data_IF_107640547933
#
_entry.id   IF_107640547933
#
_cell.length_a   1.000
_cell.length_b   1.000
_cell.length_c   1.000
_cell.angle_alpha   90.00
_cell.angle_beta   90.00
_cell.angle_gamma   90.00
#
_symmetry.space_group_name_H-M   'P 1'
#
loop_
_entity.id
_entity.type
_entity.pdbx_description
1 polymer ?
#
# COMPACT_ATOMS: atom_id res chain seq x y z
N UNK A 1 4.66 -24.55 -0.40
CA UNK A 1 5.52 -23.39 -0.69
C UNK A 1 5.16 -22.33 -1.41
N UNK A 2 4.44 -21.13 -0.81
CA UNK A 2 4.03 -20.14 -2.04
C UNK A 2 5.04 -19.27 -2.41
N UNK A 3 5.16 -18.98 -3.82
CA UNK A 3 6.36 -18.71 -4.43
C UNK A 3 5.90 -17.37 -5.01
N UNK A 4 6.79 -16.47 -4.74
CA UNK A 4 6.51 -14.92 -4.68
C UNK A 4 7.90 -14.31 -5.56
N UNK A 5 7.48 -13.44 -7.06
CA UNK A 5 8.02 -13.02 -7.44
C UNK A 5 8.33 -11.54 -7.43
N UNK A 6 9.04 -10.54 -7.52
CA UNK A 6 9.24 -9.11 -7.31
C UNK A 6 9.77 -8.86 -8.89
N UNK A 7 8.92 -7.84 -9.30
CA UNK A 7 8.95 -7.09 -10.69
C UNK A 7 8.99 -5.24 -9.76
N UNK A 8 10.55 -4.65 -10.27
CA UNK A 8 10.77 -3.20 -10.14
C UNK A 8 11.67 -3.22 -11.17
N UNK A 9 11.78 -1.61 -10.86
CA UNK A 9 12.75 -0.95 -11.68
C UNK A 9 14.07 -0.43 -10.76
N UNK A 10 14.39 -0.38 -9.81
CA UNK A 10 15.46 -0.74 -8.58
C UNK A 10 15.19 -1.77 -7.57
N UNK A 11 15.70 -2.89 -7.28
CA UNK A 11 15.35 -3.49 -6.34
C UNK A 11 16.24 -3.23 -5.31
N UNK A 12 17.17 -2.43 -5.37
CA UNK A 12 17.68 -2.43 -3.95
C UNK A 12 17.42 -0.86 -3.33
N UNK A 13 16.14 -0.77 -2.91
CA UNK A 13 14.73 -0.13 -2.51
C UNK A 13 14.54 -0.57 -1.26
N UNK A 14 13.24 0.76 -0.41
CA UNK A 14 13.03 0.27 1.13
C UNK A 14 11.80 -1.03 1.03
N UNK A 15 11.34 -0.56 0.03
CA UNK A 15 9.86 -1.69 0.32
C UNK A 15 10.37 -2.84 -0.13
N UNK A 16 11.34 -3.23 -1.22
CA UNK A 16 11.79 -4.54 -1.85
C UNK A 16 12.37 -5.17 -0.26
N UNK A 17 13.59 -4.65 0.51
CA UNK A 17 14.45 -4.73 1.38
C UNK A 17 13.57 -5.26 2.80
N UNK A 18 12.56 -4.31 3.04
CA UNK A 18 11.47 -4.70 3.73
C UNK A 18 10.72 -5.79 3.71
N UNK A 19 9.95 -6.02 2.74
CA UNK A 19 8.97 -6.95 2.15
C UNK A 19 9.57 -8.14 2.04
N UNK A 20 10.77 -8.54 1.54
CA UNK A 20 11.85 -9.54 1.69
C UNK A 20 12.26 -9.68 3.00
N UNK A 21 12.33 -8.90 3.80
CA UNK A 21 13.09 -9.56 5.14
C UNK A 21 11.41 -10.16 6.10
N UNK A 22 10.62 -9.21 5.86
CA UNK A 22 9.27 -9.57 6.28
C UNK A 22 8.71 -11.02 5.73
N UNK A 23 8.63 -11.08 4.73
CA UNK A 23 8.33 -12.44 4.00
C UNK A 23 9.39 -13.58 4.71
N UNK A 24 10.98 -13.76 4.80
CA UNK A 24 11.54 -14.76 4.83
C UNK A 24 11.63 -14.60 6.12
N UNK A 25 11.85 -13.73 7.39
CA UNK A 25 11.80 -13.95 8.69
C UNK A 25 10.80 -14.05 9.56
N UNK A 26 9.55 -13.26 9.19
CA UNK A 26 8.76 -12.64 10.39
C UNK A 26 7.42 -13.67 9.79
N UNK A 27 7.19 -13.88 8.83
CA UNK A 27 6.38 -14.70 8.14
C UNK A 27 6.87 -16.14 7.17
N UNK A 28 8.26 -16.27 7.80
CA UNK A 28 8.48 -17.50 7.62
C UNK A 28 7.62 -18.82 7.90
N UNK A 29 7.00 -18.93 8.65
CA UNK A 29 5.76 -19.83 9.33
C UNK A 29 4.63 -20.49 8.35
N UNK A 30 4.65 -19.54 7.05
CA UNK A 30 3.80 -19.41 6.64
C UNK A 30 3.78 -19.79 4.83
N UNK A 31 4.84 -21.05 5.16
CA UNK A 31 5.68 -21.31 4.04
C UNK A 31 5.56 -20.41 2.59
N UNK A 32 5.77 -19.33 2.44
CA UNK A 32 6.02 -18.14 1.86
C UNK A 32 7.85 -17.86 1.63
N UNK A 33 7.63 -17.72 0.07
CA UNK A 33 9.39 -17.22 -0.08
C UNK A 33 9.54 -16.40 -1.37
N UNK A 34 10.37 -15.45 -1.22
CA UNK A 34 10.48 -14.53 -2.52
C UNK A 34 11.42 -15.48 -3.21
N UNK A 35 11.43 -16.23 -4.51
CA UNK A 35 12.48 -17.06 -5.06
C UNK A 35 12.77 -17.10 -6.47
N UNK A 36 11.91 -15.70 -7.24
CA UNK A 36 12.57 -14.69 -7.84
C UNK A 36 12.40 -13.09 -8.05
N UNK A 37 13.32 -12.60 -9.08
CA UNK A 37 13.03 -10.89 -8.92
C UNK A 37 13.58 -10.72 -10.51
N UNK A 38 12.92 -9.44 -10.56
CA UNK A 38 13.14 -8.76 -12.08
C UNK A 38 13.45 -7.32 -12.00
N UNK A 39 14.51 -6.57 -12.30
CA UNK A 39 14.56 -5.55 -12.19
C UNK A 39 14.71 -4.39 -13.71
N UNK A 40 14.16 -3.14 -13.70
CA UNK A 40 14.28 -2.95 -15.08
C UNK A 40 15.85 -2.33 -15.31
N UNK A 41 16.69 -1.70 -14.32
CA UNK A 41 17.64 -0.91 -14.29
C UNK A 41 18.55 -1.36 -12.88
N UNK A 42 19.04 -2.53 -13.42
CA UNK A 42 19.86 -2.91 -11.90
C UNK A 42 20.88 -2.11 -11.82
N UNK A 43 21.16 -1.63 -10.57
CA UNK A 43 22.30 -0.47 -9.92
C UNK A 43 23.26 -0.79 -8.57
N UNK A 44 24.29 -0.24 -8.96
CA UNK A 44 25.22 -1.30 -7.78
C UNK A 44 25.16 -2.43 -7.84
N UNK A 45 25.08 -2.70 -6.05
CA UNK A 45 25.35 -4.33 -5.68
C UNK A 45 24.15 -5.34 -6.46
N UNK A 46 24.40 -6.24 -6.78
CA UNK A 46 23.54 -7.12 -7.12
C UNK A 46 22.77 -7.42 -6.57
N UNK A 47 21.17 -7.13 -6.36
CA UNK A 47 20.61 -7.28 -4.85
C UNK A 47 20.08 -8.48 -4.91
N UNK A 48 19.75 -9.29 -5.99
CA UNK A 48 19.36 -10.73 -5.93
C UNK A 48 20.54 -11.91 -5.45
N UNK A 49 21.72 -11.83 -6.07
CA UNK A 49 22.57 -12.50 -5.42
C UNK A 49 23.32 -12.35 -3.70
N UNK A 50 22.57 -10.67 -3.17
CA UNK A 50 23.35 -10.50 -2.00
C UNK A 50 21.79 -11.39 -1.20
N UNK A 51 20.87 -11.39 -2.09
CA UNK A 51 19.36 -11.57 -1.02
C UNK A 51 19.43 -13.23 -0.95
N UNK A 52 19.95 -14.15 -1.99
CA UNK A 52 19.82 -15.55 -2.36
C UNK A 52 18.44 -15.68 -3.37
N UNK A 53 17.87 -14.49 -4.28
CA UNK A 53 16.99 -14.43 -4.93
C UNK A 53 17.49 -14.87 -6.20
N UNK A 54 16.37 -15.55 -7.06
CA UNK A 54 17.23 -16.18 -8.64
C UNK A 54 16.92 -15.18 -9.10
N UNK A 55 17.68 -13.91 -10.06
CA UNK A 55 17.87 -13.02 -11.35
C UNK A 55 16.94 -13.53 -12.35
N UNK A 56 16.00 -12.95 -12.81
CA UNK A 56 15.39 -13.47 -14.28
C UNK A 56 16.05 -12.23 -14.90
N UNK A 57 15.76 -12.67 -16.66
CA UNK A 57 16.30 -11.86 -17.23
C UNK A 57 15.02 -11.42 -18.04
N UNK A 58 13.50 -12.14 -17.62
CA UNK A 58 12.57 -11.33 -18.11
C UNK A 58 11.18 -11.04 -17.42
N UNK A 59 10.46 -10.51 -17.43
CA UNK A 59 9.04 -10.68 -16.83
C UNK A 59 8.22 -11.53 -16.79
N UNK A 60 8.54 -11.89 -18.13
CA UNK A 60 8.06 -13.79 -18.92
C UNK A 60 8.45 -14.54 -17.95
N UNK A 61 10.04 -14.96 -17.86
CA UNK A 61 10.24 -15.90 -16.61
C UNK A 61 10.35 -15.83 -15.55
N UNK A 62 9.98 -14.79 -14.90
CA UNK A 62 9.77 -14.40 -13.27
C UNK A 62 8.45 -14.61 -13.65
N UNK A 63 7.62 -14.74 -14.40
CA UNK A 63 6.08 -15.22 -14.10
C UNK A 63 6.06 -16.50 -14.02
N UNK A 64 6.56 -17.41 -14.95
CA UNK A 64 6.74 -18.21 -14.92
C UNK A 64 6.88 -19.49 -13.72
N UNK A 65 8.08 -18.65 -12.98
CA UNK A 65 8.75 -19.23 -11.90
C UNK A 65 8.09 -19.16 -10.14
N UNK A 66 7.05 -18.16 -10.56
CA UNK A 66 6.11 -17.86 -9.32
C UNK A 66 4.68 -17.83 -9.20
N UNK A 67 3.94 -17.88 -8.17
CA UNK A 67 3.01 -18.48 -7.92
C UNK A 67 1.67 -17.18 -7.43
N UNK A 68 2.70 -16.06 -6.43
CA UNK A 68 2.35 -14.51 -6.59
C UNK A 68 3.07 -13.73 -7.18
N UNK A 69 2.63 -12.65 -7.45
CA UNK A 69 3.52 -11.37 -8.16
C UNK A 69 3.32 -10.23 -7.67
N UNK A 70 4.33 -9.32 -7.29
CA UNK A 70 4.35 -7.97 -6.54
C UNK A 70 4.97 -6.99 -7.14
N UNK A 71 4.59 -6.36 -7.56
CA UNK A 71 5.05 -5.23 -8.74
C UNK A 71 5.19 -4.11 -8.06
N UNK A 72 6.22 -3.71 -7.36
CA UNK A 72 6.73 -2.75 -6.24
C UNK A 72 6.94 -1.37 -6.40
N UNK A 73 8.19 -1.18 -7.45
CA UNK A 73 8.29 0.17 -8.18
C UNK A 73 7.84 1.77 -7.05
N UNK A 74 8.08 1.50 -6.05
CA UNK A 74 7.48 2.54 -4.83
C UNK A 74 8.39 3.83 -5.38
N UNK A 75 8.90 4.02 -6.20
CA UNK A 75 9.71 5.58 -6.53
C UNK A 75 9.14 5.69 -8.06
N UNK A 76 8.47 4.98 -8.61
CA UNK A 76 8.29 5.12 -10.27
C UNK A 76 7.34 4.39 -10.26
N UNK A 77 6.16 5.06 -9.62
CA UNK A 77 4.52 5.29 -9.34
C UNK A 77 3.80 5.19 -10.88
N UNK A 78 4.41 5.85 -11.53
CA UNK A 78 3.77 6.16 -12.95
C UNK A 78 3.82 4.95 -14.21
N UNK A 79 4.82 4.48 -13.39
CA UNK A 79 5.05 3.20 -14.94
C UNK A 79 4.47 1.72 -13.58
N UNK A 80 3.68 1.99 -13.09
CA UNK A 80 2.76 1.01 -12.52
C UNK A 80 1.96 0.26 -13.54
N UNK A 81 1.58 1.12 -14.48
CA UNK A 81 0.66 0.62 -15.51
C UNK A 81 1.47 -0.41 -16.66
N UNK A 82 2.58 0.24 -16.90
CA UNK A 82 3.52 -0.41 -18.14
C UNK A 82 3.96 -1.71 -17.48
N UNK A 83 4.10 -1.95 -16.45
CA UNK A 83 4.77 -2.94 -15.60
C UNK A 83 3.64 -4.18 -15.38
N UNK A 84 1.93 -3.68 -15.23
CA UNK A 84 0.86 -4.32 -14.97
C UNK A 84 0.26 -4.90 -16.21
N UNK A 85 0.63 -3.92 -17.06
CA UNK A 85 0.32 -4.59 -19.07
C UNK A 85 1.21 -5.81 -19.16
N UNK A 86 2.46 -6.34 -18.48
CA UNK A 86 3.31 -7.21 -18.93
C UNK A 86 2.82 -8.88 -17.58
N UNK A 87 2.28 -7.71 -17.00
CA UNK A 87 2.26 -8.86 -15.56
C UNK A 87 0.43 -9.63 -15.57
N UNK A 88 -0.64 -8.68 -15.53
CA UNK A 88 -1.75 -8.93 -15.68
C UNK A 88 -2.16 -9.87 -16.37
N UNK A 89 -1.94 -10.16 -17.78
CA UNK A 89 -2.46 -11.05 -18.52
C UNK A 89 -1.85 -12.37 -18.11
N UNK A 90 -1.16 -12.67 -17.07
CA UNK A 90 -0.83 -14.16 -16.68
C UNK A 90 -1.81 -14.78 -15.66
N UNK A 91 -2.73 -14.04 -15.32
CA UNK A 91 -3.69 -14.24 -14.25
C UNK A 91 -3.47 -14.76 -13.02
N UNK A 92 -2.49 -14.64 -12.59
CA UNK A 92 -1.48 -15.06 -11.36
C UNK A 92 -2.43 -13.75 -10.27
N UNK A 93 -2.37 -14.09 -9.11
CA UNK A 93 -2.55 -13.06 -8.16
C UNK A 93 -1.25 -11.98 -7.67
N UNK A 94 -1.75 -10.64 -8.08
CA UNK A 94 -0.67 -9.40 -7.94
C UNK A 94 -1.18 -8.76 -6.93
N UNK A 95 -0.21 -8.41 -6.08
CA UNK A 95 -0.07 -6.93 -5.34
C UNK A 95 0.36 -6.07 -5.68
N UNK A 96 0.13 -5.03 -6.41
CA UNK A 96 0.51 -3.85 -6.38
C UNK A 96 1.31 -2.69 -5.50
N UNK A 97 2.21 -2.57 -5.43
CA UNK A 97 2.84 -1.22 -4.38
C UNK A 97 1.71 0.05 -4.57
N UNK A 98 1.87 0.49 -3.13
CA UNK A 98 0.95 1.94 -3.34
C UNK A 98 1.63 2.93 -3.83
N UNK A 99 0.89 4.04 -4.45
CA UNK A 99 -0.21 4.34 -4.89
C UNK A 99 -0.64 3.47 -6.30
N UNK A 100 -1.95 2.99 -6.84
CA UNK A 100 -1.76 2.08 -7.42
C UNK A 100 -1.54 2.99 -9.01
N UNK A 101 -1.57 3.86 -8.77
CA UNK A 101 -0.99 5.08 -10.07
C UNK A 101 -1.58 6.54 -9.80
N UNK A 102 -1.03 7.64 -9.55
CA UNK A 102 -0.85 8.80 -9.90
C UNK A 102 -1.72 9.50 -10.20
N UNK A 103 -2.24 8.66 -11.74
CA UNK A 103 -2.54 9.28 -12.95
C UNK A 103 -4.34 8.55 -12.46
N UNK A 104 -5.10 8.86 -12.41
CA UNK A 104 -7.03 8.19 -12.20
C UNK A 104 -6.79 6.92 -13.71
N UNK A 105 -7.26 7.81 -15.01
CA UNK A 105 -6.73 7.05 -16.07
C UNK A 105 -6.22 5.95 -16.06
N UNK A 106 -4.99 5.70 -15.64
CA UNK A 106 -4.14 4.50 -15.28
C UNK A 106 -4.04 3.59 -14.22
N UNK A 107 -4.96 3.48 -12.88
CA UNK A 107 -5.31 3.30 -11.88
C UNK A 107 -6.54 2.29 -12.51
N UNK A 108 -7.88 3.17 -13.12
CA UNK A 108 -8.72 2.51 -13.83
C UNK A 108 -8.28 1.66 -14.94
N UNK A 109 -7.41 1.62 -15.79
CA UNK A 109 -6.92 0.48 -16.64
C UNK A 109 -6.35 -0.39 -16.09
N UNK A 110 -5.32 -0.43 -15.08
CA UNK A 110 -4.99 -1.40 -14.16
C UNK A 110 -5.89 -2.41 -13.84
N UNK A 111 -7.50 -1.53 -13.12
CA UNK A 111 -8.38 -2.63 -12.55
C UNK A 111 -9.33 -3.14 -14.05
N UNK A 112 -9.39 -2.36 -15.16
CA UNK A 112 -10.10 -2.94 -16.01
C UNK A 112 -9.42 -4.20 -16.78
N UNK A 113 -8.24 -4.85 -16.61
CA UNK A 113 -7.36 -5.28 -17.17
C UNK A 113 -7.34 -6.28 -16.31
N UNK A 114 -7.11 -6.23 -14.90
CA UNK A 114 -7.20 -7.21 -13.77
C UNK A 114 -8.86 -8.17 -14.01
N UNK A 115 -10.10 -7.52 -14.33
CA UNK A 115 -10.89 -7.98 -14.92
C UNK A 115 -11.21 -8.79 -15.99
N UNK A 116 -10.20 -8.51 -16.99
CA UNK A 116 -10.71 -8.86 -18.19
C UNK A 116 -9.93 -10.11 -17.94
N UNK A 117 -8.62 -10.20 -17.77
CA UNK A 117 -7.74 -11.18 -17.62
C UNK A 117 -8.14 -12.10 -16.39
N UNK A 118 -9.48 -12.06 -15.60
CA UNK A 118 -9.65 -12.06 -14.25
C UNK A 118 -8.46 -12.94 -13.29
N UNK A 119 -7.81 -11.83 -13.44
CA UNK A 119 -6.25 -11.48 -12.31
C UNK A 119 -6.94 -11.21 -11.06
N UNK A 120 -6.33 -11.84 -10.20
CA UNK A 120 -7.15 -10.81 -8.26
C UNK A 120 -5.82 -10.06 -8.42
N UNK A 121 -6.11 -8.78 -8.22
CA UNK A 121 -5.41 -7.72 -7.63
C UNK A 121 -5.23 -7.77 -6.33
N UNK A 122 -4.69 -6.50 -5.38
CA UNK A 122 -4.68 -5.60 -4.23
C UNK A 122 -3.46 -4.88 -4.36
N UNK A 123 -4.23 -3.84 -3.92
CA UNK A 123 -3.20 -2.01 -3.22
C UNK A 123 -3.55 -1.90 -2.29
N UNK A 124 -2.58 -1.35 -1.29
CA UNK A 124 -2.85 -0.96 -0.05
C UNK A 124 -1.60 0.03 -0.04
N UNK A 125 -1.73 1.09 0.99
CA UNK A 125 -0.70 1.59 1.69
C UNK A 125 -0.64 0.87 3.28
N UNK A 126 0.62 0.51 3.45
CA UNK A 126 0.38 -0.33 5.19
C UNK A 126 -0.12 0.01 5.91
N UNK A 127 -0.35 1.90 5.89
CA UNK A 127 -0.97 2.23 7.01
C UNK A 127 -2.37 1.99 7.40
N UNK A 128 -3.18 1.38 5.80
CA UNK A 128 -4.20 0.86 6.39
C UNK A 128 -4.34 -0.19 7.24
N UNK A 129 -3.03 -0.65 7.77
CA UNK A 129 -3.13 -2.31 8.87
C UNK A 129 -2.23 -1.29 9.80
N UNK A 130 -2.22 -0.43 10.05
CA UNK A 130 -1.57 0.19 11.71
C UNK A 130 -1.86 -0.64 12.49
N UNK A 131 -0.74 -0.90 13.54
CA UNK A 131 -1.69 -2.07 14.52
C UNK A 131 -2.34 -1.53 15.56
N UNK A 132 -2.00 0.37 16.18
CA UNK A 132 -3.50 1.12 16.83
C UNK A 132 -4.76 0.54 15.96
N UNK A 133 -4.74 0.89 14.70
CA UNK A 133 -5.89 0.75 14.12
C UNK A 133 -6.54 -0.45 13.96
N UNK A 134 -6.07 -1.44 14.17
CA UNK A 134 -6.33 -2.76 14.32
C UNK A 134 -6.63 -3.23 15.66
N UNK A 135 -5.72 -2.69 17.23
CA UNK A 135 -6.18 -2.81 18.20
C UNK A 135 -7.25 -1.76 18.40
N UNK A 136 -7.86 -0.63 17.64
CA UNK A 136 -9.21 -0.09 18.31
C UNK A 136 -10.05 -0.54 17.10
N UNK A 137 -9.90 -1.56 16.27
CA UNK A 137 -11.35 -1.98 15.86
C UNK A 137 -12.06 -2.78 16.74
N UNK A 138 -12.05 -3.90 17.64
CA UNK A 138 -12.72 -4.01 18.41
C UNK A 138 -13.82 -3.09 19.45
N UNK A 139 -13.29 -1.68 19.69
CA UNK A 139 -13.80 -0.86 20.64
C UNK A 139 -14.36 0.21 19.56
N UNK A 140 -14.90 -0.08 18.41
CA UNK A 140 -15.38 0.28 17.43
C UNK A 140 -17.17 -0.09 17.15
N UNK A 141 -18.17 -0.32 18.49
CA UNK A 141 -18.92 -0.84 18.08
C UNK A 141 -20.20 -0.18 17.68
N UNK A 142 -20.26 -0.14 16.42
CA UNK A 142 -21.37 0.61 16.00
C UNK A 142 -20.99 1.34 14.49
N UNK A 143 -22.17 2.17 14.07
CA UNK A 143 -21.44 3.08 12.92
C UNK A 143 -20.47 3.78 13.26
N UNK A 144 -19.38 3.69 12.62
CA UNK A 144 -18.56 4.88 12.79
C UNK A 144 -19.18 6.24 11.93
N UNK A 145 -19.72 7.55 12.93
CA UNK A 145 -20.40 8.59 11.51
C UNK A 145 -19.40 9.68 11.35
N UNK A 146 -18.11 9.15 12.07
CA UNK A 146 -17.06 10.49 11.64
C UNK A 146 -16.12 9.87 11.81
N UNK A 147 -15.03 10.37 10.99
CA UNK A 147 -13.22 9.90 11.36
C UNK A 147 -12.63 10.92 11.07
N UNK A 148 -11.07 10.80 11.05
CA UNK A 148 -10.57 11.60 11.25
C UNK A 148 -8.80 10.98 10.76
N UNK A 149 -8.18 11.67 9.50
CA UNK A 149 -6.42 11.04 10.13
C UNK A 149 -5.73 12.51 9.41
N UNK A 150 -4.59 12.53 10.35
CA UNK A 150 -3.47 13.66 9.81
C UNK A 150 -2.23 13.00 10.13
N UNK A 151 -1.32 13.50 9.02
CA UNK A 151 -0.39 12.88 8.68
C UNK A 151 0.93 14.22 7.72
N UNK A 152 1.44 13.36 6.94
CA UNK A 152 2.76 14.51 7.24
C UNK A 152 3.08 13.83 5.45
N UNK A 153 4.33 15.35 4.94
CA UNK A 153 5.14 14.42 3.91
C UNK A 153 4.39 15.16 2.16
N UNK A 154 5.03 14.60 1.43
CA UNK A 154 4.61 15.87 0.10
C UNK A 154 3.06 14.61 -0.42
N UNK A 155 2.28 15.64 -0.63
CA UNK A 155 1.18 14.89 -1.19
C UNK A 155 1.10 13.70 -2.05
N UNK A 156 1.56 13.77 -3.08
CA UNK A 156 1.71 13.25 -3.86
C UNK A 156 2.01 11.44 -3.28
N UNK A 157 3.21 11.61 -2.89
CA UNK A 157 4.07 10.11 -2.71
C UNK A 157 3.31 9.68 -1.18
N UNK A 158 2.76 10.80 -0.40
CA UNK A 158 2.74 10.43 1.08
C UNK A 158 1.25 10.68 1.73
N UNK A 159 0.18 11.24 1.01
CA UNK A 159 -0.89 11.61 1.03
C UNK A 159 -1.77 9.93 1.66
N UNK A 160 -1.35 9.48 0.34
CA UNK A 160 -2.04 7.98 0.75
C UNK A 160 -1.94 7.19 1.84
N UNK A 161 -0.73 7.50 2.28
CA UNK A 161 -1.19 6.41 3.46
C UNK A 161 -1.75 7.32 4.80
N UNK A 162 -1.70 8.61 5.03
CA UNK A 162 -3.65 9.52 5.90
C UNK A 162 -4.62 9.10 5.31
N UNK A 163 -4.59 8.78 3.65
CA UNK A 163 -5.98 8.58 3.42
C UNK A 163 -6.31 6.87 3.55
N UNK A 164 -5.36 6.33 3.81
CA UNK A 164 -5.29 4.44 3.91
C UNK A 164 -5.86 4.53 5.27
N UNK A 165 -5.48 5.18 6.48
CA UNK A 165 -5.77 5.42 7.76
C UNK A 165 -7.26 5.69 7.35
N UNK A 166 -8.18 6.64 7.02
CA UNK A 166 -9.36 6.43 6.49
C UNK A 166 -10.39 5.76 5.87
N UNK A 167 -9.89 4.98 5.35
CA UNK A 167 -10.22 3.89 4.22
C UNK A 167 -10.29 2.86 5.17
N UNK A 168 -9.10 2.65 6.18
CA UNK A 168 -8.72 1.50 7.07
C UNK A 168 -10.45 1.67 8.36
N UNK A 169 -10.66 3.34 8.41
CA UNK A 169 -11.80 3.06 9.33
C UNK A 169 -13.40 2.88 9.28
N UNK A 170 -13.57 3.74 7.79
CA UNK A 170 -14.56 3.60 7.45
C UNK A 170 -15.05 2.82 5.98
N UNK A 171 -14.06 2.14 5.42
CA UNK A 171 -14.59 1.75 4.17
C UNK A 171 -14.18 2.74 2.96
N UNK A 172 -14.29 1.86 1.63
CA UNK A 172 -14.74 2.60 0.53
C UNK A 172 -15.82 3.68 0.15
N UNK A 173 -16.24 4.25 -0.87
CA UNK A 173 -17.87 5.03 -1.05
C UNK A 173 -17.85 6.29 -0.46
N UNK A 174 -16.67 6.77 -0.39
CA UNK A 174 -17.11 8.09 -0.09
C UNK A 174 -16.95 8.90 -1.73
N UNK A 175 -18.26 10.02 -1.80
CA UNK A 175 -19.23 10.25 -3.00
C UNK A 175 -18.70 11.77 -3.45
N UNK A 176 -18.21 12.31 -2.37
CA UNK A 176 -17.45 13.54 -2.80
C UNK A 176 -16.29 13.89 -1.22
N UNK A 177 -15.36 14.80 -2.45
CA UNK A 177 -13.98 15.34 -1.39
C UNK A 177 -13.85 16.67 -1.72
N UNK A 178 -13.77 17.89 -0.86
CA UNK A 178 -13.57 19.06 -0.88
C UNK A 178 -12.09 19.59 -0.52
N UNK A 179 -10.84 19.76 -1.33
CA UNK A 179 -9.90 20.59 -0.49
C UNK A 179 -10.08 21.85 -0.20
N UNK A 180 -9.79 22.01 1.06
CA UNK A 180 -10.12 23.14 1.51
C UNK A 180 -8.62 24.05 2.16
N UNK A 181 -7.89 23.40 1.96
CA UNK A 181 -6.33 23.29 2.52
C UNK A 181 -5.94 24.06 1.29
N UNK A 182 -4.12 24.58 1.44
CA UNK A 182 -3.23 24.53 0.98
C UNK A 182 -2.32 24.29 -0.24
N UNK A 183 -1.39 24.20 -0.84
CA UNK A 183 -0.25 23.94 -1.59
C UNK A 183 0.27 22.71 -0.06
N UNK A 184 0.99 23.45 0.21
CA UNK A 184 1.52 23.02 1.77
C UNK A 184 1.15 22.08 2.74
N UNK A 185 -0.78 22.30 2.74
CA UNK A 185 -0.95 21.72 3.86
C UNK A 185 -2.87 21.46 2.93
N UNK A 186 -2.57 20.24 2.91
CA UNK A 186 -3.76 19.34 2.29
C UNK A 186 -4.84 19.24 3.47
N UNK A 187 -5.84 19.88 2.99
CA UNK A 187 -7.17 20.00 4.10
C UNK A 187 -8.45 19.06 3.34
N UNK A 188 -8.59 17.69 3.31
CA UNK A 188 -9.67 17.31 2.63
C UNK A 188 -11.16 16.74 3.85
N UNK A 189 -12.05 17.72 2.91
CA UNK A 189 -13.50 17.28 3.62
C UNK A 189 -14.01 16.21 2.42
N UNK A 190 -14.30 14.73 3.33
CA UNK A 190 -14.99 13.68 2.39
C UNK A 190 -16.29 13.36 3.41
N UNK A 191 -17.04 13.36 2.40
CA UNK A 191 -18.39 12.86 2.50
C UNK A 191 -18.75 11.42 1.58
N UNK A 192 -19.52 11.15 2.33
CA UNK A 192 -20.24 9.37 2.17
C UNK A 192 -21.46 9.97 1.78
N UNK A 193 -22.44 9.01 0.91
CA UNK A 193 -23.81 8.53 0.21
C UNK A 193 -24.45 8.74 1.47
N UNK A 194 -24.35 7.65 3.19
CA UNK A 194 -24.85 6.89 3.68
C UNK A 194 -24.82 8.76 4.91
N UNK A 195 -24.52 10.20 4.65
CA UNK A 195 -24.73 10.66 5.48
C UNK A 195 -23.20 10.81 6.84
N UNK A 196 -22.12 9.79 6.96
CA UNK A 196 -20.74 10.00 7.17
C UNK A 196 -19.73 10.88 6.74
N UNK A 197 -19.09 11.32 7.49
CA UNK A 197 -18.06 12.42 6.97
C UNK A 197 -16.55 11.84 7.77
N UNK A 198 -15.62 12.66 6.86
CA UNK A 198 -14.31 12.37 7.47
C UNK A 198 -13.23 13.31 7.10
N UNK A 199 -12.21 13.91 7.88
CA UNK A 199 -11.46 14.73 7.30
C UNK A 199 -10.11 14.01 7.08
N UNK A 200 -9.44 14.52 6.01
CA UNK A 200 -7.64 14.18 5.71
C UNK A 200 -7.32 15.38 6.17
N UNK A 201 -5.76 15.24 6.55
CA UNK A 201 -4.89 16.23 7.08
C UNK A 201 -3.40 16.24 6.54
N UNK A 202 -3.12 16.58 5.76
CA UNK A 202 -1.38 16.20 4.92
C UNK A 202 -0.80 17.55 4.78
N UNK A 203 -0.01 17.41 6.01
CA UNK A 203 1.48 18.67 5.90
C UNK A 203 2.48 18.77 5.29
N UNK A 204 2.79 18.84 4.26
CA UNK A 204 4.29 19.01 3.60
C UNK A 204 5.45 19.65 4.24
N UNK A 205 6.52 18.89 4.91
CA UNK A 205 7.10 18.91 5.57
C UNK A 205 8.65 18.51 5.34
N UNK A 206 9.69 19.24 5.35
CA UNK A 206 10.73 18.50 5.48
C UNK A 206 11.42 17.53 6.49
N UNK A 207 11.95 16.91 7.23
CA UNK A 207 12.20 16.01 7.31
C UNK A 207 11.22 15.69 8.49
N UNK A 208 10.19 14.90 7.66
CA UNK A 208 8.85 14.35 8.11
C UNK A 208 8.86 13.28 9.69
N UNK A 209 9.77 12.67 9.69
CA UNK A 209 10.34 11.49 10.61
C UNK A 209 10.26 12.01 12.34
N UNK A 210 10.55 13.00 11.90
CA UNK A 210 11.11 14.18 13.53
C UNK A 210 9.98 14.98 13.91
N UNK A 211 8.63 15.29 13.04
CA UNK A 211 8.32 16.36 13.24
C UNK A 211 6.41 16.08 13.69
N UNK A 212 6.01 15.12 12.86
CA UNK A 212 4.74 14.72 12.95
C UNK A 212 4.23 13.84 13.15
N UNK A 213 3.80 12.97 13.82
CA UNK A 213 3.14 11.31 13.83
C UNK A 213 1.99 11.62 13.06
N UNK A 214 1.17 10.20 12.13
CA UNK A 214 -0.02 9.91 11.91
C UNK A 214 -0.70 9.80 12.99
N UNK A 215 -1.96 10.64 13.35
CA UNK A 215 -2.65 10.27 13.95
C UNK A 215 -4.10 10.04 13.64
N UNK A 216 -4.83 9.55 14.18
CA UNK A 216 -6.50 9.23 13.30
C UNK A 216 -7.13 8.92 14.37
N UNK A 217 -8.57 8.97 14.30
CA UNK A 217 -9.93 8.74 15.12
C UNK A 217 -11.43 8.36 14.64
N UNK A 218 -12.09 7.60 15.41
CA UNK A 218 -13.48 7.76 14.91
C UNK A 218 -14.36 7.59 16.01
N UNK A 219 -15.51 8.71 15.70
CA UNK A 219 -16.65 8.58 16.47
C UNK A 219 -18.02 7.77 16.33
N UNK A 220 -18.17 6.90 17.26
CA UNK A 220 -19.37 6.09 17.54
C UNK A 220 -19.93 6.33 18.34
N UNK A 221 -21.24 6.49 18.34
CA UNK A 221 -22.15 7.51 19.17
C UNK A 221 -21.96 8.78 19.51
N UNK A 222 -21.80 9.13 20.94
CA UNK A 222 -21.08 9.80 20.96
C UNK A 222 -19.72 9.92 21.87
N UNK A 223 -18.93 9.13 21.11
CA UNK A 223 -17.49 8.99 22.26
C UNK A 223 -17.01 8.71 20.89
N UNK A 224 -15.48 9.58 20.97
CA UNK A 224 -14.27 9.83 20.29
C UNK A 224 -13.30 8.64 20.21
N UNK A 225 -12.27 7.75 19.37
CA UNK A 225 -11.38 7.41 20.08
C UNK A 225 -10.33 7.38 18.98
N UNK A 226 -9.50 7.62 19.27
CA UNK A 226 -7.98 8.99 18.76
C UNK A 226 -6.98 7.88 19.08
N UNK A 227 -6.54 7.86 18.38
CA UNK A 227 -4.70 7.03 18.40
C UNK A 227 -3.84 7.58 17.53
N UNK A 228 -2.50 7.21 17.68
CA UNK A 228 -1.16 7.57 17.29
C UNK A 228 -0.59 6.43 16.82
N UNK A 229 -0.19 7.02 15.26
CA UNK A 229 0.56 5.49 14.79
C UNK A 229 2.31 5.62 15.73
N UNK A 230 2.47 4.28 16.07
CA UNK A 230 3.76 4.38 16.67
C UNK A 230 4.44 2.78 16.22
N UNK A 231 3.94 1.77 15.60
CA UNK A 231 4.54 0.76 15.41
C UNK A 231 4.60 0.50 13.74
N UNK A 232 5.78 1.65 13.45
CA UNK A 232 6.40 1.83 12.13
C UNK A 232 6.35 0.29 11.26
N UNK A 233 6.64 -1.04 12.35
CA UNK A 233 7.64 -2.35 11.45
C UNK A 233 6.05 -3.09 11.52
N UNK A 234 5.22 -3.14 12.60
CA UNK A 234 4.00 -3.51 12.61
C UNK A 234 2.81 -3.45 11.45
N UNK A 235 2.96 -2.58 10.66
CA UNK A 235 2.05 -2.36 9.73
C UNK A 235 2.58 -2.42 8.70
N UNK A 236 3.55 -2.43 8.23
CA UNK A 236 4.04 -3.34 7.37
C UNK A 236 3.86 -4.90 7.13
N UNK A 237 4.59 -5.32 8.78
CA UNK A 237 4.00 -6.92 8.87
C UNK A 237 2.47 -6.97 8.22
N UNK A 238 1.64 -6.44 9.02
CA UNK A 238 -0.08 -6.57 8.53
C UNK A 238 -0.09 -6.47 6.94
N UNK A 239 0.70 -5.75 6.45
CA UNK A 239 0.34 -5.40 4.97
C UNK A 239 0.59 -6.72 4.45
N UNK A 240 1.79 -7.18 4.44
CA UNK A 240 2.48 -8.79 4.27
C UNK A 240 1.25 -9.83 4.65
N UNK A 241 1.17 -9.77 5.61
CA UNK A 241 0.36 -11.27 5.63
C UNK A 241 -1.03 -11.22 5.09
N UNK A 242 -1.68 -9.86 4.74
CA UNK A 242 -2.84 -9.33 3.86
C UNK A 242 -2.13 -9.83 2.58
N UNK A 243 -1.29 -9.63 2.16
CA UNK A 243 -0.52 -9.70 0.75
C UNK A 243 -0.58 -11.21 0.35
N UNK A 244 -0.31 -11.81 1.22
CA UNK A 244 -0.27 -13.82 1.35
C UNK A 244 -1.43 -14.40 1.25
N UNK A 245 -2.42 -13.86 2.29
CA UNK A 245 -3.79 -14.26 1.69
C UNK A 245 -4.39 -13.90 1.48
N UNK A 246 -4.72 -12.94 0.64
CA UNK A 246 -5.52 -12.76 -0.80
C UNK A 246 -5.85 -13.77 -2.33
#
# INVERSE_FOLDING_TARGET
>A
MLKIGFVDHHLNNFHANTFLKLLHEDLASEDVRVVAAWESHPTGEDWCAKNGVERKGSIVELIESADVIMVLAPDNLADHLALCEQVLPAGKPTFIDKLLSPILPDAERIVQMAQQYGTPITSSSALRFAVELEAMRPQLTGTISEAFARGMGEWMGYGVHTVALIVGLMGTGATRVADVGTPASRFLAVEYADGRRAMVEVHDCENMWNVFPWVFGAKVGNTYHVETVKDYNGFYLNLMKMAVQF
#
